data_IF_371691090361
#
_entry.id   IF_371691090361
#
_cell.length_a   1.000
_cell.length_b   1.000
_cell.length_c   1.000
_cell.angle_alpha   90.00
_cell.angle_beta   90.00
_cell.angle_gamma   90.00
#
_symmetry.space_group_name_H-M   'P 1'
#
loop_
_entity.id
_entity.type
_entity.pdbx_description
1 polymer ?
#
# COMPACT_ATOMS: atom_id res chain seq x y z
N UNK A 1 -11.20 6.24 -39.48
CA UNK A 1 -10.01 4.67 -38.54
C UNK A 1 -10.74 3.90 -39.35
N UNK A 2 -8.94 3.27 -40.11
CA UNK A 2 -9.65 2.24 -41.06
C UNK A 2 -9.58 0.93 -40.54
N UNK A 3 -10.66 0.31 -41.07
CA UNK A 3 -10.45 -0.87 -40.34
C UNK A 3 -9.08 -1.74 -40.17
N UNK A 4 -8.75 -2.70 -39.37
CA UNK A 4 -7.63 -3.71 -39.19
C UNK A 4 -7.91 -4.57 -40.21
N UNK A 5 -6.49 -5.05 -41.00
CA UNK A 5 -6.50 -6.06 -42.19
C UNK A 5 -7.65 -7.23 -41.47
N UNK A 6 -7.83 -8.46 -42.68
CA UNK A 6 -8.24 -9.58 -42.21
C UNK A 6 -6.91 -10.51 -41.27
N UNK A 7 -7.24 -11.10 -40.65
CA UNK A 7 -6.20 -12.14 -39.84
C UNK A 7 -5.42 -13.07 -41.10
N UNK A 8 -3.98 -12.75 -41.28
CA UNK A 8 -3.14 -13.48 -42.32
C UNK A 8 -3.53 -14.65 -41.57
N UNK A 9 -2.61 -15.85 -42.79
CA UNK A 9 -3.02 -17.23 -42.51
C UNK A 9 -1.79 -17.69 -41.69
N UNK A 10 -1.12 -16.74 -41.38
CA UNK A 10 0.32 -16.64 -40.39
C UNK A 10 0.11 -16.27 -38.74
N UNK A 11 -0.91 -17.03 -37.98
CA UNK A 11 -1.00 -16.91 -36.73
C UNK A 11 0.44 -16.06 -36.19
N UNK A 12 1.84 -15.66 -36.44
CA UNK A 12 2.82 -15.46 -36.01
C UNK A 12 3.03 -14.22 -36.26
N UNK A 13 2.98 -14.18 -37.35
CA UNK A 13 2.91 -12.57 -38.57
C UNK A 13 1.97 -12.16 -38.04
N UNK A 14 0.82 -12.49 -37.88
CA UNK A 14 -0.42 -11.31 -37.15
C UNK A 14 0.04 -11.30 -35.80
N UNK A 15 0.41 -12.27 -34.65
CA UNK A 15 0.52 -11.56 -33.40
C UNK A 15 2.21 -10.64 -33.17
N UNK A 16 3.05 -10.61 -34.42
CA UNK A 16 4.01 -9.76 -34.35
C UNK A 16 3.36 -7.90 -34.96
N UNK A 17 2.63 -8.77 -35.42
CA UNK A 17 1.90 -7.15 -36.38
C UNK A 17 1.01 -6.21 -35.29
N UNK A 18 0.13 -7.16 -34.62
CA UNK A 18 -0.47 -6.98 -33.44
C UNK A 18 0.33 -6.50 -32.19
N UNK A 19 0.97 -6.76 -31.62
CA UNK A 19 2.44 -6.28 -30.46
C UNK A 19 2.62 -5.08 -31.74
N UNK A 20 3.02 -4.69 -32.30
CA UNK A 20 4.24 -3.71 -32.93
C UNK A 20 2.63 -2.23 -32.75
N UNK A 21 1.66 -3.01 -33.53
CA UNK A 21 0.31 -1.66 -33.72
C UNK A 21 0.30 -1.54 -32.21
N UNK A 22 0.10 -1.93 -30.84
CA UNK A 22 -0.11 -1.98 -29.72
C UNK A 22 1.45 -1.56 -29.15
N UNK A 23 2.36 -1.69 -29.59
CA UNK A 23 3.24 -0.87 -29.13
C UNK A 23 3.67 0.43 -29.79
N UNK A 24 3.08 0.85 -30.63
CA UNK A 24 3.02 1.92 -31.74
C UNK A 24 1.44 3.01 -30.79
N UNK A 25 0.48 2.08 -30.38
CA UNK A 25 -0.38 2.78 -29.65
C UNK A 25 -0.27 2.91 -28.79
N UNK A 26 -0.03 2.76 -27.80
CA UNK A 26 1.30 2.64 -26.62
C UNK A 26 1.93 4.24 -26.78
N UNK A 27 2.85 4.33 -27.35
CA UNK A 27 4.13 5.25 -27.99
C UNK A 27 3.72 6.51 -28.32
N UNK A 28 2.23 6.51 -28.89
CA UNK A 28 1.33 7.58 -29.32
C UNK A 28 0.33 8.45 -28.69
N UNK A 29 -0.14 7.35 -27.62
CA UNK A 29 -0.69 7.39 -26.44
C UNK A 29 -0.39 8.29 -25.08
N UNK A 30 1.54 7.97 -25.04
CA UNK A 30 2.53 8.48 -24.63
C UNK A 30 2.45 9.79 -24.46
N UNK A 31 3.17 9.76 -26.03
CA UNK A 31 3.69 11.31 -26.93
C UNK A 31 2.51 12.11 -26.38
N UNK A 32 1.05 11.91 -27.06
CA UNK A 32 -0.17 12.55 -26.35
C UNK A 32 -0.43 13.26 -24.99
N UNK A 33 0.08 12.12 -24.35
CA UNK A 33 0.23 12.18 -22.29
C UNK A 33 1.48 13.25 -22.43
N UNK A 34 2.49 13.05 -22.83
CA UNK A 34 3.51 14.14 -22.73
C UNK A 34 4.01 15.20 -23.03
N UNK A 35 2.39 15.52 -24.27
CA UNK A 35 2.44 16.67 -24.88
C UNK A 35 1.14 17.43 -23.63
N UNK A 36 0.61 17.06 -23.08
CA UNK A 36 -0.24 17.62 -22.50
C UNK A 36 0.29 18.21 -21.08
N UNK A 37 1.13 17.54 -20.87
CA UNK A 37 1.80 17.25 -19.77
C UNK A 37 2.68 18.37 -19.94
N UNK A 38 3.58 18.73 -21.10
CA UNK A 38 4.09 20.25 -21.50
C UNK A 38 3.46 21.47 -22.01
N UNK A 39 2.33 21.18 -22.18
CA UNK A 39 1.83 22.46 -22.00
C UNK A 39 1.21 22.99 -21.02
N UNK A 40 0.52 22.07 -19.88
CA UNK A 40 0.12 22.31 -19.05
C UNK A 40 1.58 23.18 -17.87
N UNK A 41 2.99 22.58 -18.03
CA UNK A 41 3.64 23.12 -17.57
C UNK A 41 4.09 24.64 -18.32
N UNK A 42 3.63 24.59 -19.45
CA UNK A 42 4.27 26.27 -20.16
C UNK A 42 3.54 27.23 -19.81
N UNK A 43 2.00 26.94 -19.23
CA UNK A 43 1.13 27.82 -18.76
C UNK A 43 1.05 28.38 -17.35
N UNK A 44 2.54 28.06 -16.56
CA UNK A 44 2.72 28.15 -15.20
C UNK A 44 3.61 29.58 -15.83
N UNK A 45 3.78 30.83 -15.18
CA UNK A 45 4.19 31.49 -15.61
C UNK A 45 5.80 31.06 -14.84
N UNK A 46 7.17 31.56 -15.29
CA UNK A 46 8.35 31.14 -15.38
C UNK A 46 8.75 31.95 -13.52
N UNK A 47 9.47 31.61 -12.87
CA UNK A 47 10.17 32.05 -11.42
C UNK A 47 10.83 33.25 -12.06
N UNK A 48 10.41 34.20 -11.68
CA UNK A 48 11.64 35.91 -11.52
C UNK A 48 12.82 35.43 -10.53
N UNK A 49 13.70 34.29 -10.59
CA UNK A 49 14.37 34.89 -9.83
C UNK A 49 15.57 33.86 -10.32
N UNK A 50 17.14 34.36 -10.27
CA UNK A 50 18.20 33.36 -10.52
C UNK A 50 18.88 33.03 -9.23
N UNK A 51 19.34 31.83 -9.03
CA UNK A 51 19.63 30.95 -8.09
C UNK A 51 21.00 32.22 -7.59
N UNK A 52 21.41 32.34 -6.52
CA UNK A 52 22.75 32.93 -6.01
C UNK A 52 24.23 31.86 -6.44
N UNK A 53 25.27 32.55 -6.65
CA UNK A 53 26.28 31.83 -6.83
C UNK A 53 26.82 31.42 -5.38
N UNK A 54 26.97 30.21 -5.73
CA UNK A 54 28.22 29.41 -4.86
C UNK A 54 29.29 29.79 -4.29
N UNK A 55 29.55 29.86 -3.21
CA UNK A 55 30.60 30.34 -2.75
C UNK A 55 31.98 29.11 -2.64
N UNK A 56 32.67 29.86 -3.51
CA UNK A 56 34.18 29.01 -3.59
C UNK A 56 35.19 29.56 -2.56
N UNK A 57 35.63 28.15 -2.08
CA UNK A 57 36.73 28.16 -0.60
C UNK A 57 37.95 28.89 -0.82
N UNK A 58 38.10 30.27 0.09
CA UNK A 58 39.94 30.39 0.56
C UNK A 58 39.58 30.69 1.87
N UNK A 59 40.25 29.59 2.81
CA UNK A 59 41.46 30.17 3.46
C UNK A 59 41.27 31.06 4.88
N UNK A 60 41.32 30.73 6.11
CA UNK A 60 42.26 30.91 7.08
C UNK A 60 41.88 32.46 8.04
N UNK A 61 41.54 32.72 8.94
CA UNK A 61 42.39 32.82 10.42
C UNK A 61 41.38 33.12 11.12
N UNK A 62 41.49 32.51 12.62
CA UNK A 62 41.38 33.39 14.25
C UNK A 62 41.00 34.96 14.23
N UNK A 63 40.51 35.10 15.30
CA UNK A 63 40.35 35.21 16.61
C UNK A 63 38.65 35.83 16.38
N UNK A 64 38.58 35.72 17.68
CA UNK A 64 38.43 35.72 19.57
C UNK A 64 37.54 36.68 19.45
N UNK A 65 36.24 36.26 20.67
CA UNK A 65 35.97 37.26 21.76
C UNK A 65 34.59 38.26 21.71
N UNK A 66 33.68 38.30 21.92
CA UNK A 66 33.00 38.42 23.38
C UNK A 66 31.50 38.61 23.28
N UNK A 67 31.17 38.44 24.27
CA UNK A 67 29.69 38.58 25.14
C UNK A 67 29.74 40.22 25.18
N UNK A 68 28.19 40.64 25.55
CA UNK A 68 27.85 40.79 26.97
C UNK A 68 26.83 40.73 27.65
N UNK A 69 26.63 40.59 28.55
CA UNK A 69 25.08 40.41 29.39
C UNK A 69 24.45 41.67 29.74
N UNK A 70 22.96 41.58 30.19
CA UNK A 70 22.37 42.19 30.97
C UNK A 70 21.26 42.96 29.93
N UNK A 71 19.90 42.81 31.09
CA UNK A 71 19.41 42.47 32.18
C UNK A 71 18.10 42.53 32.61
N UNK A 72 17.16 42.04 33.02
CA UNK A 72 15.96 42.33 33.91
C UNK A 72 15.15 43.53 33.55
N UNK A 73 13.91 42.81 33.59
CA UNK A 73 12.29 43.69 34.37
C UNK A 73 11.40 43.37 34.31
N UNK A 74 11.69 43.18 35.67
CA UNK A 74 9.90 42.51 36.38
C UNK A 74 9.09 43.84 36.92
N UNK A 75 7.73 43.61 37.01
CA UNK A 75 6.64 44.39 37.33
C UNK A 75 5.44 43.18 37.03
N UNK A 76 5.06 42.02 38.08
CA UNK A 76 4.21 42.16 38.96
C UNK A 76 2.78 43.10 38.78
N UNK A 77 1.48 42.71 38.80
CA UNK A 77 0.58 42.73 39.93
C UNK A 77 -1.08 41.84 39.38
N UNK A 78 -0.96 40.78 40.27
CA UNK A 78 -1.95 40.38 41.18
C UNK A 78 -3.68 40.83 40.67
N UNK A 79 -4.92 40.27 40.65
CA UNK A 79 -5.80 39.90 41.92
C UNK A 79 -6.36 39.02 41.42
N UNK A 80 -6.82 38.01 42.33
CA UNK A 80 -7.82 37.26 42.67
C UNK A 80 -9.19 37.61 43.24
N UNK A 81 -10.43 38.08 43.27
CA UNK A 81 -10.99 36.36 43.34
C UNK A 81 -11.83 36.28 43.15
N UNK A 82 -13.02 34.79 43.61
CA UNK A 82 -13.97 34.26 42.97
C UNK A 82 -14.87 33.04 43.27
N UNK A 83 -14.68 32.79 44.42
CA UNK A 83 -15.42 31.30 45.11
C UNK A 83 -16.71 31.01 44.63
N UNK A 84 -17.64 30.24 43.70
CA UNK A 84 -18.52 29.83 44.30
C UNK A 84 -18.80 28.33 44.15
N UNK A 85 -18.83 27.85 45.17
CA UNK A 85 -19.25 26.34 44.97
C UNK A 85 -20.87 26.35 44.46
N UNK A 86 -20.37 24.54 43.72
CA UNK A 86 -21.66 24.43 43.43
C UNK A 86 -21.32 22.85 43.89
N UNK A 87 -22.76 22.42 44.27
CA UNK A 87 -22.63 20.70 44.91
C UNK A 87 -23.12 20.43 43.89
N UNK A 88 -22.22 19.47 42.96
CA UNK A 88 -22.62 18.11 42.33
C UNK A 88 -22.74 16.96 42.72
N UNK A 89 -24.11 16.28 42.77
CA UNK A 89 -24.37 15.23 43.13
C UNK A 89 -23.35 13.90 42.26
N UNK A 90 -23.04 13.38 42.91
CA UNK A 90 -22.32 11.95 42.62
C UNK A 90 -23.25 10.64 42.28
N UNK A 91 -23.44 10.91 40.66
CA UNK A 91 -24.38 9.49 40.73
C UNK A 91 -23.68 8.37 40.08
N UNK A 92 -23.17 7.36 40.69
CA UNK A 92 -22.69 6.31 40.35
C UNK A 92 -23.18 5.78 39.17
N UNK A 93 -22.83 6.00 37.89
CA UNK A 93 -22.90 5.39 36.83
C UNK A 93 -22.31 3.79 35.98
N UNK A 94 -22.93 3.37 36.67
CA UNK A 94 -22.41 1.53 36.32
C UNK A 94 -21.76 1.75 34.82
N UNK A 95 -20.85 1.01 34.73
CA UNK A 95 -19.94 0.61 33.58
C UNK A 95 -21.35 -0.27 32.96
N UNK A 96 -22.05 0.77 31.79
CA UNK A 96 -22.93 -0.30 30.99
C UNK A 96 -21.78 -0.57 29.74
N UNK A 97 -21.20 -1.71 29.53
CA UNK A 97 -20.60 -2.34 28.17
C UNK A 97 -21.14 -1.74 27.09
N UNK A 98 -20.93 -1.16 26.51
CA UNK A 98 -21.02 -0.49 25.12
C UNK A 98 -21.31 -2.12 24.49
N UNK A 99 -22.12 -2.03 24.15
CA UNK A 99 -22.62 -2.87 22.90
C UNK A 99 -22.57 -2.70 22.01
N UNK A 100 -21.92 -3.26 20.68
CA UNK A 100 -21.73 -3.32 19.15
C UNK A 100 -23.05 -3.38 18.70
N UNK A 101 -23.42 -1.81 18.45
CA UNK A 101 -24.80 -1.58 17.63
C UNK A 101 -24.11 -2.60 16.27
N UNK A 102 -24.85 -3.74 16.62
CA UNK A 102 -25.15 -4.91 15.12
C UNK A 102 -26.39 -4.10 14.46
N UNK A 103 -26.44 -4.25 13.48
CA UNK A 103 -27.62 -3.58 12.84
C UNK A 103 -28.23 -5.10 12.61
N UNK A 104 -29.63 -4.47 12.01
CA UNK A 104 -30.94 -5.67 11.99
C UNK A 104 -30.40 -6.71 11.07
N UNK A 105 -29.65 -6.39 10.66
CA UNK A 105 -28.94 -7.84 10.29
C UNK A 105 -27.55 -8.83 10.54
N UNK A 106 -27.78 -8.16 11.77
CA UNK A 106 -26.70 -8.92 12.57
C UNK A 106 -25.15 -8.92 12.23
N UNK A 107 -24.83 -7.84 11.25
CA UNK A 107 -23.53 -7.74 11.06
C UNK A 107 -23.32 -6.08 11.77
N UNK A 108 -21.63 -6.39 12.02
CA UNK A 108 -20.98 -5.11 12.24
C UNK A 108 -21.44 -3.69 11.44
N UNK A 109 -21.55 -2.58 12.00
CA UNK A 109 -22.01 -1.61 11.43
C UNK A 109 -21.15 -0.68 10.42
N UNK A 110 -20.27 -1.33 10.14
CA UNK A 110 -19.86 -0.97 8.61
C UNK A 110 -20.43 -1.46 7.41
N UNK A 111 -21.97 -2.01 7.49
CA UNK A 111 -22.20 -2.65 6.39
C UNK A 111 -23.01 -1.82 5.45
N UNK A 112 -23.75 -0.61 5.93
CA UNK A 112 -24.78 0.19 5.33
C UNK A 112 -23.89 1.44 4.54
N UNK A 113 -23.38 0.99 3.30
CA UNK A 113 -23.73 2.20 2.72
C UNK A 113 -24.79 2.21 1.30
N UNK A 114 -25.29 2.91 1.53
CA UNK A 114 -26.12 2.96 0.33
C UNK A 114 -27.46 3.92 0.94
N UNK A 115 -27.05 4.60 2.07
CA UNK A 115 -27.89 5.92 2.94
C UNK A 115 -27.03 6.84 2.65
N UNK A 116 -27.30 7.98 2.54
CA UNK A 116 -26.11 9.16 2.53
C UNK A 116 -25.51 9.35 3.98
N UNK A 117 -24.57 8.46 4.44
CA UNK A 117 -23.79 8.53 5.24
C UNK A 117 -23.20 9.68 5.94
N UNK A 118 -23.90 9.97 7.57
CA UNK A 118 -23.60 11.03 7.79
C UNK A 118 -22.12 11.12 7.69
N UNK A 119 -21.17 12.25 7.27
CA UNK A 119 -19.73 12.36 6.87
C UNK A 119 -19.53 13.75 7.98
N UNK A 120 -18.50 13.12 8.97
CA UNK A 120 -17.96 14.30 10.18
C UNK A 120 -16.81 14.31 9.79
N UNK A 121 -15.94 15.66 10.15
CA UNK A 121 -15.01 15.84 9.69
C UNK A 121 -14.08 15.34 11.39
N UNK A 122 -12.92 15.17 11.13
CA UNK A 122 -11.98 14.82 12.18
C UNK A 122 -11.49 15.55 13.27
N UNK A 123 -12.06 15.49 14.44
CA UNK A 123 -12.38 16.45 15.66
C UNK A 123 -10.94 15.90 16.94
N UNK A 124 -11.21 14.73 17.08
CA UNK A 124 -10.21 14.07 17.99
C UNK A 124 -8.84 13.31 17.52
N UNK A 125 -7.89 13.84 18.73
CA UNK A 125 -6.41 13.79 18.19
C UNK A 125 -6.17 12.17 17.64
N UNK A 126 -6.69 10.63 17.34
CA UNK A 126 -7.06 9.54 16.74
C UNK A 126 -7.47 9.89 15.68
N UNK A 127 -8.38 10.55 15.25
CA UNK A 127 -8.80 10.44 13.70
C UNK A 127 -7.99 11.61 13.21
N UNK A 128 -7.68 12.56 14.00
CA UNK A 128 -6.70 12.97 13.02
C UNK A 128 -5.59 12.58 12.58
N UNK A 129 -4.87 11.69 13.46
CA UNK A 129 -3.54 10.81 13.24
C UNK A 129 -3.96 10.23 12.17
N UNK A 130 -5.38 9.26 12.20
CA UNK A 130 -5.82 8.32 11.55
C UNK A 130 -5.62 9.15 9.65
N UNK A 131 -6.44 10.23 10.10
CA UNK A 131 -6.85 11.30 8.28
C UNK A 131 -5.18 11.61 8.03
N UNK A 132 -4.33 11.93 8.70
CA UNK A 132 -2.49 12.04 8.53
C UNK A 132 -1.77 10.74 7.89
N UNK A 133 -2.44 9.47 8.21
CA UNK A 133 -1.42 8.96 7.42
C UNK A 133 -2.26 8.17 6.35
N UNK A 134 -3.78 8.17 6.26
CA UNK A 134 -4.41 7.40 5.28
C UNK A 134 -3.83 8.91 3.61
N UNK A 135 -3.99 10.15 3.94
CA UNK A 135 -3.76 11.12 3.30
C UNK A 135 -1.84 10.79 2.45
N UNK A 136 -1.06 10.14 3.52
CA UNK A 136 0.24 9.90 3.30
C UNK A 136 0.52 8.97 2.08
N UNK A 137 -0.73 7.88 2.63
CA UNK A 137 -0.43 6.53 1.85
C UNK A 137 -1.12 6.38 0.90
N UNK A 138 -1.92 7.56 0.53
CA UNK A 138 -2.48 7.69 -1.23
C UNK A 138 -1.39 8.46 -1.75
N UNK A 139 -0.55 8.89 -1.50
CA UNK A 139 0.15 9.46 -2.60
C UNK A 139 1.10 8.33 -3.02
N UNK A 140 1.51 6.84 -2.52
CA UNK A 140 1.53 5.26 -2.91
C UNK A 140 1.61 5.66 -4.56
N UNK A 141 0.61 5.31 -4.40
CA UNK A 141 0.02 4.84 -6.27
C UNK A 141 0.45 6.51 -7.68
N UNK A 142 0.15 7.70 -6.23
CA UNK A 142 0.54 8.73 -7.16
C UNK A 142 1.76 8.84 -7.52
N UNK A 143 3.01 8.32 -7.00
CA UNK A 143 4.07 8.40 -7.92
C UNK A 143 4.46 7.59 -9.05
N UNK A 144 3.40 6.09 -9.33
CA UNK A 144 3.27 5.46 -10.22
C UNK A 144 3.02 5.86 -11.80
N UNK A 145 2.36 7.46 -11.78
CA UNK A 145 2.26 8.09 -12.90
C UNK A 145 3.16 9.02 -13.14
N UNK A 146 4.53 8.87 -12.59
CA UNK A 146 5.58 9.33 -13.43
C UNK A 146 6.51 8.64 -14.42
N UNK A 147 5.80 9.30 -15.59
CA UNK A 147 6.33 9.21 -17.50
C UNK A 147 7.86 8.42 -17.11
N UNK A 148 8.90 9.13 -16.59
CA UNK A 148 10.19 8.46 -16.54
C UNK A 148 10.40 6.89 -15.98
N UNK A 149 9.79 6.64 -15.08
CA UNK A 149 9.54 5.55 -13.93
C UNK A 149 8.99 4.50 -14.32
N UNK A 150 7.79 4.79 -15.40
CA UNK A 150 7.06 3.96 -16.45
C UNK A 150 8.21 3.25 -17.54
N UNK A 151 8.85 4.17 -18.07
CA UNK A 151 9.89 3.98 -19.38
C UNK A 151 10.90 3.20 -18.71
N UNK A 152 11.25 3.78 -17.13
CA UNK A 152 12.52 2.67 -17.17
C UNK A 152 11.91 1.52 -16.89
N UNK A 153 10.65 0.73 -16.19
CA UNK A 153 9.75 0.07 -15.71
C UNK A 153 9.59 -1.12 -17.33
N UNK A 154 9.58 -0.56 -18.35
CA UNK A 154 8.98 -1.17 -19.42
C UNK A 154 10.46 -1.48 -19.80
N UNK A 155 11.82 -0.99 -19.76
CA UNK A 155 12.98 -1.31 -20.35
C UNK A 155 13.55 -2.83 -19.66
N UNK A 156 12.87 -2.87 -18.14
CA UNK A 156 13.22 -3.72 -17.44
C UNK A 156 12.11 -5.19 -17.67
N UNK A 157 11.09 -5.16 -18.15
CA UNK A 157 9.65 -6.20 -18.29
C UNK A 157 10.31 -6.39 -20.09
N UNK A 158 10.46 -8.12 -19.38
CA UNK A 158 10.30 -8.90 -20.54
C UNK A 158 9.59 -9.09 -21.53
N UNK A 159 9.38 -7.86 -21.92
CA UNK A 159 7.80 -7.72 -22.55
C UNK A 159 7.71 -8.90 -24.07
N UNK A 160 8.66 -9.05 -24.85
CA UNK A 160 8.11 -10.17 -25.65
C UNK A 160 7.75 -11.80 -24.67
N UNK A 161 8.24 -11.77 -23.87
CA UNK A 161 8.05 -13.26 -23.14
C UNK A 161 7.10 -12.75 -22.42
N UNK A 162 6.51 -11.55 -21.65
CA UNK A 162 5.23 -11.71 -21.09
C UNK A 162 4.28 -11.92 -22.06
N UNK A 163 4.71 -11.13 -23.29
CA UNK A 163 3.26 -11.46 -24.55
C UNK A 163 3.05 -12.59 -24.94
N UNK A 164 3.91 -13.64 -25.22
CA UNK A 164 3.93 -14.51 -25.47
C UNK A 164 3.25 -15.18 -24.82
N UNK A 165 3.63 -15.41 -23.35
CA UNK A 165 2.73 -16.46 -22.22
C UNK A 165 1.38 -15.63 -22.25
N UNK A 166 1.08 -14.57 -21.77
CA UNK A 166 -0.37 -13.94 -22.00
C UNK A 166 -1.24 -14.20 -23.26
N UNK A 167 -0.68 -14.49 -24.19
CA UNK A 167 -1.32 -14.87 -25.79
C UNK A 167 -1.67 -16.08 -25.23
N UNK A 168 -1.02 -17.30 -25.01
CA UNK A 168 -1.22 -18.84 -24.95
C UNK A 168 -2.27 -19.07 -24.19
N UNK A 169 -2.15 -18.33 -22.94
CA UNK A 169 -2.74 -18.50 -21.54
C UNK A 169 -4.48 -18.05 -22.33
N UNK A 170 -4.43 -16.84 -22.96
CA UNK A 170 -5.66 -16.12 -23.09
C UNK A 170 -6.07 -17.31 -24.39
N UNK A 171 -5.46 -17.87 -25.46
CA UNK A 171 -6.43 -18.78 -26.05
C UNK A 171 -6.29 -20.14 -25.70
N UNK A 172 -6.01 -20.42 -24.69
CA UNK A 172 -6.52 -21.62 -23.27
C UNK A 172 -8.06 -21.58 -22.67
N UNK A 173 -7.88 -19.89 -22.53
CA UNK A 173 -9.45 -19.64 -21.70
C UNK A 173 -10.43 -19.31 -22.46
N UNK A 174 -10.31 -18.87 -23.74
CA UNK A 174 -11.24 -18.82 -25.32
C UNK A 174 -11.29 -20.49 -25.65
N UNK A 175 -10.66 -21.10 -25.93
CA UNK A 175 -10.59 -22.78 -26.17
C UNK A 175 -11.30 -23.60 -24.85
N UNK A 176 -11.34 -23.00 -23.54
CA UNK A 176 -12.28 -23.69 -22.10
C UNK A 176 -13.19 -22.89 -22.66
N UNK A 177 -13.60 -21.22 -22.95
CA UNK A 177 -15.08 -21.07 -22.95
C UNK A 177 -15.48 -22.06 -23.97
N UNK A 178 -15.14 -21.81 -25.16
CA UNK A 178 -15.74 -22.86 -26.39
C UNK A 178 -16.35 -24.02 -25.89
N UNK A 179 -15.25 -24.71 -25.29
CA UNK A 179 -15.68 -26.16 -25.08
C UNK A 179 -16.97 -26.79 -24.42
N UNK A 180 -17.02 -25.46 -22.86
CA UNK A 180 -18.03 -25.26 -22.32
C UNK A 180 -19.26 -24.40 -22.76
N UNK A 181 -19.40 -24.07 -24.07
CA UNK A 181 -20.41 -23.13 -24.59
C UNK A 181 -20.91 -22.03 -24.18
N UNK A 182 -19.67 -21.15 -23.60
CA UNK A 182 -19.58 -19.83 -23.37
C UNK A 182 -19.19 -18.94 -24.41
N UNK A 183 -19.78 -17.70 -24.22
CA UNK A 183 -19.59 -16.76 -25.19
C UNK A 183 -18.08 -16.16 -24.93
N UNK A 184 -17.43 -16.19 -23.76
CA UNK A 184 -16.15 -15.30 -23.89
C UNK A 184 -15.05 -16.48 -22.76
N UNK A 185 -13.87 -15.99 -23.22
CA UNK A 185 -12.99 -16.69 -21.55
C UNK A 185 -13.38 -16.42 -20.15
N UNK A 186 -12.68 -16.72 -19.25
CA UNK A 186 -12.84 -16.88 -17.98
C UNK A 186 -11.87 -15.32 -17.85
N UNK A 187 -11.00 -14.80 -18.42
CA UNK A 187 -10.08 -13.58 -18.29
C UNK A 187 -9.62 -13.40 -19.65
N UNK A 188 -9.51 -11.87 -19.89
CA UNK A 188 -9.17 -11.32 -20.84
C UNK A 188 -7.35 -11.06 -20.91
N UNK A 189 -7.32 -10.77 -22.47
CA UNK A 189 -6.06 -10.86 -22.71
C UNK A 189 -5.14 -9.82 -21.92
N UNK A 190 -5.56 -8.56 -21.47
CA UNK A 190 -4.60 -7.73 -20.74
C UNK A 190 -4.91 -8.70 -19.10
N UNK A 191 -5.81 -9.13 -18.45
CA UNK A 191 -5.47 -9.35 -17.28
C UNK A 191 -4.71 -10.92 -17.38
N UNK A 192 -4.29 -11.66 -18.66
CA UNK A 192 -2.90 -12.61 -18.99
C UNK A 192 -2.18 -12.25 -18.61
N UNK A 193 -1.96 -10.76 -19.44
CA UNK A 193 -1.12 -9.98 -19.46
C UNK A 193 -0.30 -9.80 -17.77
N UNK A 194 -0.92 -9.24 -17.11
CA UNK A 194 -0.67 -9.32 -15.75
C UNK A 194 -0.36 -10.75 -14.63
N UNK A 195 -1.30 -11.96 -15.16
CA UNK A 195 -0.89 -12.92 -14.70
C UNK A 195 0.43 -13.19 -14.73
N UNK A 196 1.07 -13.15 -16.40
CA UNK A 196 2.14 -13.51 -16.90
C UNK A 196 3.39 -12.44 -16.23
N UNK A 197 2.78 -11.05 -16.16
CA UNK A 197 3.65 -10.58 -15.38
C UNK A 197 4.32 -10.94 -13.10
N UNK A 198 3.01 -11.55 -13.11
CA UNK A 198 3.18 -11.86 -11.64
C UNK A 198 3.79 -13.02 -11.89
N UNK A 199 3.78 -14.15 -12.70
CA UNK A 199 4.58 -15.11 -12.35
C UNK A 199 6.30 -14.71 -12.54
N UNK A 200 6.42 -13.76 -13.66
CA UNK A 200 7.74 -13.41 -13.76
C UNK A 200 8.36 -12.48 -12.64
N UNK A 201 7.66 -11.66 -12.22
CA UNK A 201 8.10 -10.64 -10.90
C UNK A 201 8.78 -11.53 -9.90
N UNK A 202 7.74 -12.67 -9.22
CA UNK A 202 7.73 -13.56 -8.35
C UNK A 202 8.91 -14.64 -8.45
N UNK A 203 9.24 -15.02 -9.77
CA UNK A 203 10.09 -15.94 -10.08
C UNK A 203 11.25 -15.88 -10.07
N UNK A 204 11.46 -14.38 -11.13
CA UNK A 204 12.56 -14.02 -12.10
C UNK A 204 13.27 -12.89 -11.72
N UNK A 205 11.97 -11.88 -11.12
CA UNK A 205 12.66 -10.11 -11.07
C UNK A 205 13.39 -9.82 -9.45
N UNK A 206 12.21 -10.23 -8.28
CA UNK A 206 12.08 -9.66 -7.34
C UNK A 206 12.36 -10.67 -6.18
N UNK A 207 13.43 -10.79 -5.54
CA UNK A 207 14.00 -11.86 -4.49
C UNK A 207 13.48 -11.04 -2.58
N UNK A 208 12.45 -12.02 -2.17
CA UNK A 208 12.41 -11.94 -0.93
C UNK A 208 13.21 -12.22 0.08
N UNK A 209 13.14 -11.21 1.31
CA UNK A 209 14.51 -11.18 1.93
C UNK A 209 13.84 -11.01 3.59
N UNK A 210 14.31 -12.42 4.33
CA UNK A 210 14.04 -12.43 5.59
C UNK A 210 15.54 -11.79 6.48
N UNK A 211 16.62 -12.15 6.34
CA UNK A 211 17.40 -12.11 6.53
C UNK A 211 18.77 -11.67 5.45
N UNK A 212 19.01 -10.32 4.97
CA UNK A 212 20.30 -10.17 4.37
C UNK A 212 21.42 -11.27 4.51
N UNK A 213 22.13 -11.75 3.23
CA UNK A 213 23.31 -12.53 3.65
C UNK A 213 24.68 -11.26 3.93
N UNK A 214 25.60 -11.76 4.52
CA UNK A 214 26.69 -10.86 4.64
C UNK A 214 27.09 -10.59 3.33
N UNK A 215 27.81 -9.19 3.08
CA UNK A 215 28.07 -8.86 1.66
C UNK A 215 29.83 -9.20 1.80
N UNK A 216 30.45 -9.97 2.49
CA UNK A 216 31.60 -10.14 2.82
C UNK A 216 31.95 -11.98 2.25
N UNK A 217 31.10 -12.39 3.55
CA UNK A 217 32.07 -13.64 3.48
C UNK A 217 30.26 -14.41 2.85
N UNK A 218 29.43 -14.18 2.62
CA UNK A 218 28.03 -14.92 1.91
C UNK A 218 27.50 -15.62 3.25
N UNK A 219 27.66 -15.43 4.37
CA UNK A 219 26.97 -16.34 5.52
C UNK A 219 25.45 -15.90 6.05
N UNK A 220 24.66 -16.43 6.83
CA UNK A 220 23.80 -16.23 7.32
C UNK A 220 24.25 -14.58 8.30
N UNK A 221 22.77 -14.05 8.17
CA UNK A 221 23.34 -13.11 9.12
C UNK A 221 22.10 -13.24 10.40
N UNK A 222 22.38 -12.65 11.55
CA UNK A 222 21.23 -12.48 12.52
C UNK A 222 20.97 -10.88 12.44
N UNK A 223 20.13 -10.67 13.20
CA UNK A 223 19.30 -9.56 13.49
C UNK A 223 19.47 -8.88 14.46
N UNK A 224 20.38 -7.71 14.61
CA UNK A 224 20.53 -6.61 15.91
C UNK A 224 19.67 -5.59 15.80
N UNK A 225 18.99 -5.13 14.92
CA UNK A 225 18.08 -3.62 15.51
C UNK A 225 17.93 -2.89 14.25
N UNK A 226 17.51 -1.64 15.02
CA UNK A 226 17.06 -0.67 13.97
C UNK A 226 18.36 0.59 14.00
N UNK A 227 18.74 1.03 13.13
CA UNK A 227 19.65 2.33 12.92
C UNK A 227 19.01 3.24 11.93
N UNK A 228 19.37 4.63 12.12
CA UNK A 228 19.39 5.61 11.08
C UNK A 228 19.39 5.16 9.76
N UNK A 229 18.62 5.56 8.57
CA UNK A 229 19.02 5.94 7.21
C UNK A 229 20.50 7.00 7.03
N UNK A 230 21.26 6.42 6.33
CA UNK A 230 22.39 6.94 5.37
C UNK A 230 22.06 8.14 4.72
N UNK A 231 22.03 9.15 4.20
CA UNK A 231 21.88 9.98 3.90
C UNK A 231 21.61 9.99 2.12
N UNK A 232 22.04 8.79 1.46
CA UNK A 232 21.92 8.48 0.42
C UNK A 232 20.91 7.63 0.45
N UNK A 233 20.60 6.87 1.64
CA UNK A 233 19.64 5.72 1.93
C UNK A 233 18.13 6.63 2.22
N UNK A 234 18.36 7.46 3.01
CA UNK A 234 17.54 8.69 2.96
C UNK A 234 16.74 9.43 1.45
N UNK A 235 17.93 9.76 0.58
CA UNK A 235 17.77 10.50 -0.73
C UNK A 235 16.64 9.38 -1.40
N UNK A 236 16.96 8.06 -1.39
CA UNK A 236 16.40 6.96 -1.99
C UNK A 236 15.32 6.47 -1.45
N UNK A 237 14.79 7.18 -0.34
CA UNK A 237 13.29 6.89 0.03
C UNK A 237 13.17 5.73 1.31
N UNK A 238 14.41 6.10 2.12
CA UNK A 238 14.72 4.92 3.03
C UNK A 238 14.16 5.53 4.44
N UNK A 239 13.39 5.35 4.79
CA UNK A 239 12.50 5.81 6.28
C UNK A 239 13.26 5.22 7.75
N UNK A 240 13.68 4.16 6.94
CA UNK A 240 14.17 3.21 8.31
C UNK A 240 15.21 2.28 7.78
N UNK A 241 16.48 1.88 8.45
CA UNK A 241 17.04 0.58 8.28
C UNK A 241 17.20 -0.26 9.01
N UNK A 242 17.48 -1.46 8.49
CA UNK A 242 17.33 -3.26 9.56
C UNK A 242 18.81 -3.19 10.01
N UNK A 243 19.26 -3.05 10.33
CA UNK A 243 20.71 -3.73 11.15
C UNK A 243 21.51 -4.96 11.56
N UNK A 244 21.77 -6.10 10.59
CA UNK A 244 22.50 -7.21 10.67
C UNK A 244 23.51 -7.32 10.81
N UNK A 245 24.03 -8.49 11.81
CA UNK A 245 25.44 -8.78 11.95
C UNK A 245 25.48 -10.26 11.28
N UNK A 246 26.60 -10.63 10.59
CA UNK A 246 27.25 -11.92 9.95
C UNK A 246 27.46 -12.57 11.63
N UNK A 247 26.89 -13.86 10.93
CA UNK A 247 26.76 -14.96 12.03
C UNK A 247 28.34 -15.48 12.39
N UNK A 248 29.31 -15.51 11.32
CA UNK A 248 30.36 -15.92 11.44
C UNK A 248 31.13 -14.88 12.10
N UNK A 249 31.91 -15.60 13.36
CA UNK A 249 32.49 -14.82 14.29
C UNK A 249 34.05 -14.03 14.04
N UNK A 250 34.26 -14.70 12.41
CA UNK A 250 35.72 -14.57 12.08
C UNK A 250 35.10 -13.16 11.16
N UNK A 251 34.55 -12.92 11.01
CA UNK A 251 34.08 -11.76 9.92
C UNK A 251 33.55 -10.42 10.27
N UNK A 252 32.56 -10.79 11.80
CA UNK A 252 31.90 -9.99 12.52
C UNK A 252 31.33 -8.76 11.58
N UNK A 253 31.09 -8.63 10.34
CA UNK A 253 30.94 -7.55 9.39
C UNK A 253 29.24 -7.35 9.63
N UNK A 254 29.01 -5.99 9.35
CA UNK A 254 27.83 -5.46 9.63
C UNK A 254 26.78 -6.02 8.19
N UNK A 255 25.52 -5.78 7.83
CA UNK A 255 24.55 -5.48 6.61
C UNK A 255 23.84 -4.49 6.94
N UNK A 256 23.50 -3.65 6.07
CA UNK A 256 22.50 -2.66 6.62
C UNK A 256 21.07 -3.16 5.41
N UNK A 257 19.85 -3.12 5.91
CA UNK A 257 18.93 -3.36 4.78
C UNK A 257 18.05 -2.19 4.81
N UNK A 258 17.94 -1.29 4.33
CA UNK A 258 17.36 0.04 3.89
C UNK A 258 16.01 -0.20 3.46
N UNK A 259 14.99 -0.11 4.44
CA UNK A 259 12.85 -0.87 3.61
C UNK A 259 13.22 1.43 2.88
N UNK A 260 13.19 0.58 1.79
CA UNK A 260 13.19 1.92 0.44
C UNK A 260 11.40 2.16 0.68
N UNK A 261 11.10 3.02 0.38
CA UNK A 261 9.57 3.35 -0.22
C UNK A 261 9.22 4.09 -1.37
N UNK A 262 10.79 4.23 -2.96
CA UNK A 262 10.71 4.70 -3.52
C UNK A 262 11.15 3.79 -4.46
N UNK A 263 10.26 3.06 -5.27
CA UNK A 263 10.05 2.74 -6.87
C UNK A 263 11.38 2.43 -7.73
N UNK A 264 11.91 3.47 -7.73
CA UNK A 264 13.14 3.67 -8.48
C UNK A 264 14.47 2.76 -7.54
N UNK A 265 14.57 2.78 -6.17
CA UNK A 265 15.31 2.21 -5.59
C UNK A 265 14.76 0.66 -5.83
N UNK A 266 13.23 0.00 -5.42
CA UNK A 266 13.32 -0.87 -5.61
C UNK A 266 13.46 -1.22 -6.84
N UNK A 267 13.35 -1.14 -8.28
CA UNK A 267 13.62 -1.44 -9.49
C UNK A 267 14.96 -1.72 -9.71
N UNK A 268 16.21 -0.84 -8.73
CA UNK A 268 17.82 -1.58 -8.90
C UNK A 268 17.60 -2.52 -8.13
N UNK A 269 17.53 -2.18 -6.27
CA UNK A 269 17.70 -3.32 -5.44
C UNK A 269 17.02 -4.78 -5.51
N UNK A 270 15.63 -4.59 -6.62
CA UNK A 270 14.85 -5.89 -6.42
C UNK A 270 14.83 -7.07 -5.49
N UNK A 271 14.73 -6.41 -3.92
CA UNK A 271 15.23 -7.19 -3.38
C UNK A 271 14.35 -6.07 -2.12
N UNK A 272 13.08 -6.98 -1.43
CA UNK A 272 12.36 -6.32 0.31
C UNK A 272 11.39 -7.84 0.44
N UNK A 273 10.50 -7.05 1.68
CA UNK A 273 9.21 -7.36 1.86
C UNK A 273 7.89 -7.30 1.10
N UNK A 274 6.86 -7.51 1.92
CA UNK A 274 5.62 -7.76 1.27
C UNK A 274 5.16 -6.06 1.03
N UNK A 275 5.88 -5.23 1.69
CA UNK A 275 5.70 -3.50 1.04
C UNK A 275 6.39 -3.09 0.05
N UNK A 276 7.66 -4.04 0.00
CA UNK A 276 8.51 -3.64 -1.26
C UNK A 276 8.11 -3.92 -2.58
N UNK A 277 7.62 -5.20 -2.37
CA UNK A 277 6.74 -6.46 -3.27
C UNK A 277 5.70 -5.61 -3.98
N UNK A 278 4.85 -5.44 -3.09
CA UNK A 278 3.44 -5.37 -3.15
C UNK A 278 3.36 -3.64 -4.24
N UNK A 279 4.68 -2.56 -3.47
CA UNK A 279 4.83 -1.21 -3.78
C UNK A 279 5.45 -1.49 -5.52
N UNK A 280 6.51 -2.52 -5.65
CA UNK A 280 6.76 -2.32 -6.78
C UNK A 280 5.93 -3.14 -8.01
N UNK A 281 5.74 -4.05 -7.52
CA UNK A 281 4.56 -4.74 -8.21
C UNK A 281 3.17 -3.53 -9.13
N UNK A 282 3.08 -3.09 -8.11
CA UNK A 282 1.89 -2.48 -8.32
C UNK A 282 2.63 -1.37 -9.39
N UNK A 283 2.98 -0.67 -9.80
CA UNK A 283 4.20 0.12 -10.34
C UNK A 283 4.60 -0.40 -11.93
N UNK A 284 5.24 -1.79 -12.07
CA UNK A 284 5.04 -2.76 -13.26
C UNK A 284 3.82 -2.73 -13.76
N UNK A 285 2.72 -3.19 -12.23
CA UNK A 285 1.09 -3.54 -13.61
C UNK A 285 0.53 -1.92 -14.35
N UNK A 286 0.93 -0.80 -13.65
CA UNK A 286 0.86 0.34 -14.50
C UNK A 286 1.82 0.58 -15.66
N UNK A 287 2.59 0.44 -15.27
CA UNK A 287 3.69 0.26 -16.65
C UNK A 287 3.22 -0.20 -17.91
N UNK A 288 2.66 -1.42 -17.53
CA UNK A 288 1.42 -2.11 -18.61
C UNK A 288 0.38 -1.70 -18.90
N UNK A 289 0.19 -1.01 -18.46
CA UNK A 289 -1.33 0.12 -19.16
C UNK A 289 -2.08 0.03 -17.98
N UNK A 290 -2.38 -1.08 -16.89
CA UNK A 290 -3.46 -1.36 -16.00
C UNK A 290 -3.65 -0.35 -15.52
N UNK A 291 -4.71 0.05 -14.76
CA UNK A 291 -5.43 0.44 -13.77
C UNK A 291 -5.30 -0.19 -12.36
N UNK A 292 -4.50 0.37 -11.15
CA UNK A 292 -3.93 -0.15 -10.20
C UNK A 292 -4.48 0.11 -9.00
N UNK A 293 -4.53 -0.13 -8.22
CA UNK A 293 -4.85 -0.03 -6.49
C UNK A 293 -3.57 -0.76 -5.83
N UNK A 294 -3.19 -0.27 -5.17
CA UNK A 294 -1.93 -0.49 -3.83
C UNK A 294 -2.94 -0.35 -2.40
N UNK A 295 -3.38 -1.67 -2.03
CA UNK A 295 -3.99 -2.08 -0.79
C UNK A 295 -3.49 -2.25 0.43
N UNK A 296 -3.93 -1.21 1.36
CA UNK A 296 -3.21 -1.11 2.61
C UNK A 296 -4.09 -1.95 3.41
N UNK A 297 -3.21 -2.76 4.94
CA UNK A 297 -4.27 -3.13 5.87
C UNK A 297 -3.68 -3.48 6.76
N UNK A 298 -4.19 -2.40 7.97
CA UNK A 298 -3.41 -2.12 9.20
C UNK A 298 -3.24 -3.21 10.01
N UNK A 299 -2.88 -4.39 9.87
CA UNK A 299 -2.91 -5.47 10.42
C UNK A 299 -1.33 -6.30 9.51
N UNK A 300 -0.59 -5.43 9.01
CA UNK A 300 0.82 -5.32 8.97
C UNK A 300 0.85 -6.65 7.09
N UNK A 301 0.37 -6.21 6.29
CA UNK A 301 -0.12 -6.29 5.07
C UNK A 301 -0.08 -5.65 3.88
N UNK A 302 0.19 -5.72 2.69
CA UNK A 302 0.29 -5.10 1.48
C UNK A 302 -0.05 -6.14 0.31
N UNK A 303 -1.07 -5.55 -0.91
CA UNK A 303 -0.92 -6.24 -2.10
C UNK A 303 -1.64 -5.33 -2.95
N UNK A 304 -1.59 -5.51 -4.11
CA UNK A 304 -2.39 -4.99 -5.39
C UNK A 304 -3.02 -5.81 -5.95
N UNK A 305 -4.43 -4.79 -5.98
CA UNK A 305 -5.22 -4.90 -7.00
C UNK A 305 -5.23 -4.09 -8.41
N UNK A 306 -5.75 -5.07 -9.69
CA UNK A 306 -5.69 -4.40 -10.97
C UNK A 306 -7.32 -4.68 -11.02
N UNK A 307 -7.49 -3.66 -12.34
CA UNK A 307 -9.08 -3.34 -12.77
C UNK A 307 -9.17 -4.21 -14.13
N UNK A 308 -10.10 -5.05 -14.20
CA UNK A 308 -10.07 -6.16 -15.02
C UNK A 308 -11.68 -5.42 -16.29
N UNK A 309 -11.09 -5.28 -17.11
CA UNK A 309 -12.17 -4.42 -18.14
C UNK A 309 -12.66 -5.88 -18.99
N UNK A 310 -12.44 -7.11 -19.10
CA UNK A 310 -12.86 -8.10 -19.12
C UNK A 310 -14.04 -8.70 -18.32
N UNK A 311 -14.13 -8.50 -16.68
CA UNK A 311 -14.72 -9.35 -15.73
C UNK A 311 -15.72 -7.35 -15.32
N UNK A 312 -14.87 -6.23 -16.06
CA UNK A 312 -15.66 -5.23 -14.60
C UNK A 312 -15.62 -5.18 -13.98
N UNK A 313 -14.37 -5.03 -13.13
CA UNK A 313 -14.38 -5.49 -11.30
C UNK A 313 -12.77 -5.65 -11.44
N UNK A 314 -12.55 -5.19 -9.87
CA UNK A 314 -11.17 -5.07 -9.06
C UNK A 314 -11.13 -6.53 -8.76
N UNK A 315 -9.33 -6.90 -9.60
CA UNK A 315 -8.66 -8.30 -8.90
C UNK A 315 -7.36 -8.37 -8.14
N UNK A 316 -7.82 -8.87 -7.17
CA UNK A 316 -6.78 -9.26 -6.12
C UNK A 316 -5.67 -9.82 -6.76
N UNK A 317 -4.39 -9.22 -6.05
CA UNK A 317 -2.68 -9.78 -6.61
C UNK A 317 -2.20 -9.40 -5.73
N UNK A 318 -1.87 -11.00 -5.13
CA UNK A 318 -0.76 -10.77 -3.93
C UNK A 318 0.74 -11.65 -4.82
N UNK A 319 1.24 -10.47 -5.28
CA UNK A 319 2.57 -10.67 -5.75
C UNK A 319 3.66 -12.01 -4.80
N UNK A 320 4.12 -11.70 -3.82
CA UNK A 320 4.34 -12.16 -2.77
C UNK A 320 3.90 -13.43 -3.00
N UNK A 321 2.62 -13.75 -2.78
CA UNK A 321 2.19 -15.19 -2.95
C UNK A 321 1.69 -16.30 -4.19
N UNK A 322 2.26 -14.86 -5.14
CA UNK A 322 1.98 -15.44 -6.56
C UNK A 322 0.51 -16.08 -6.86
N UNK A 323 -0.25 -15.11 -6.03
CA UNK A 323 -1.91 -14.96 -5.89
C UNK A 323 -2.39 -14.15 -7.06
N UNK A 324 -3.43 -14.85 -8.03
CA UNK A 324 -4.30 -14.02 -8.65
C UNK A 324 -5.84 -14.45 -8.52
N UNK A 325 -6.73 -13.40 -7.85
CA UNK A 325 -8.44 -13.43 -7.73
C UNK A 325 -8.23 -14.00 -6.41
N UNK A 326 -8.15 -13.95 -5.53
CA UNK A 326 -7.88 -14.78 -4.22
C UNK A 326 -8.20 -13.86 -3.27
N UNK A 327 -9.41 -13.09 -2.78
CA UNK A 327 -9.26 -12.25 -1.69
C UNK A 327 -10.04 -12.74 -0.76
N UNK A 328 -9.85 -14.41 -0.12
CA UNK A 328 -9.96 -14.72 0.90
C UNK A 328 -8.73 -15.72 1.52
N UNK A 329 -7.63 -15.08 0.84
CA UNK A 329 -6.63 -15.84 0.88
C UNK A 329 -6.17 -15.29 2.69
N UNK A 330 -5.82 -14.32 2.81
CA UNK A 330 -5.75 -13.63 4.42
C UNK A 330 -6.71 -14.31 5.33
N UNK A 331 -8.10 -14.03 5.30
CA UNK A 331 -8.89 -14.54 6.06
C UNK A 331 -8.85 -15.58 6.87
N UNK A 332 -9.25 -16.44 5.37
CA UNK A 332 -10.14 -17.63 5.39
C UNK A 332 -9.12 -18.71 5.31
N UNK A 333 -7.97 -18.15 4.46
CA UNK A 333 -6.97 -19.54 4.41
C UNK A 333 -5.97 -19.24 5.11
N UNK A 334 -5.39 -18.08 5.53
CA UNK A 334 -4.67 -17.39 6.83
C UNK A 334 -4.78 -17.59 8.23
N UNK A 335 -6.47 -17.63 8.42
CA UNK A 335 -7.19 -17.10 9.45
C UNK A 335 -6.66 -15.88 10.18
N UNK A 336 -6.16 -15.00 9.43
CA UNK A 336 -5.86 -13.20 9.79
C UNK A 336 -6.88 -12.61 9.55
N UNK A 337 -7.21 -11.83 11.15
CA UNK A 337 -8.01 -11.27 11.49
C UNK A 337 -7.68 -9.90 11.01
N UNK A 338 -8.49 -8.71 10.57
CA UNK A 338 -8.52 -7.56 9.51
C UNK A 338 -9.74 -6.86 10.09
N UNK A 339 -8.74 -5.42 10.64
CA UNK A 339 -10.23 -4.20 10.90
C UNK A 339 -10.07 -3.60 9.40
N UNK A 340 -8.97 -2.90 8.99
CA UNK A 340 -9.23 -1.79 7.64
C UNK A 340 -8.01 -2.35 6.47
N UNK A 341 -8.55 -2.55 5.56
CA UNK A 341 -8.04 -2.92 4.25
C UNK A 341 -8.54 -1.69 3.15
N UNK A 342 -7.51 -0.90 3.11
CA UNK A 342 -8.04 0.74 2.25
C UNK A 342 -7.11 0.23 0.89
N UNK A 343 -7.91 0.76 0.08
CA UNK A 343 -7.18 0.66 -1.69
C UNK A 343 -7.12 1.69 -2.09
N UNK A 344 -5.78 2.65 -2.33
CA UNK A 344 -5.70 3.52 -3.21
C UNK A 344 -4.98 3.40 -4.65
N UNK A 345 -5.26 4.43 -5.38
CA UNK A 345 -4.93 4.63 -6.71
C UNK A 345 -4.76 6.18 -7.11
N UNK A 346 -4.29 6.21 -7.82
CA UNK A 346 -4.28 7.87 -8.29
C UNK A 346 -5.10 8.53 -8.47
N UNK A 347 -6.27 8.07 -9.18
CA UNK A 347 -8.02 8.69 -9.30
C UNK A 347 -8.85 8.35 -8.02
N UNK A 348 -8.38 7.44 -6.94
CA UNK A 348 -9.09 7.58 -5.63
C UNK A 348 -8.77 6.76 -4.86
N UNK A 349 -9.30 6.42 -3.75
CA UNK A 349 -9.92 5.57 -2.60
C UNK A 349 -10.72 4.65 -2.23
N UNK A 350 -10.72 3.70 -1.90
CA UNK A 350 -12.12 2.79 -1.70
C UNK A 350 -11.53 1.97 -0.29
N UNK A 351 -12.90 1.90 1.17
CA UNK A 351 -12.41 0.73 2.10
C UNK A 351 -12.85 -0.58 1.01
N UNK A 352 -11.79 -1.64 1.26
CA UNK A 352 -12.04 -2.47 0.30
C UNK A 352 -12.05 -4.04 1.33
N UNK A 353 -12.17 -3.37 2.56
CA UNK A 353 -12.45 -4.80 3.93
C UNK A 353 -13.77 -5.79 3.46
N UNK A 354 -14.40 -5.08 3.09
CA UNK A 354 -15.58 -6.35 2.89
C UNK A 354 -15.78 -7.12 1.79
N UNK A 355 -14.45 -7.16 0.64
CA UNK A 355 -14.16 -7.89 -0.43
C UNK A 355 -13.57 -8.60 0.44
N UNK A 356 -12.34 -8.47 1.65
CA UNK A 356 -11.17 -9.90 2.38
C UNK A 356 -11.73 -9.91 3.39
N UNK A 357 -12.75 -9.61 4.14
CA UNK A 357 -13.12 -10.21 5.35
C UNK A 357 -14.87 -10.09 5.18
N UNK A 358 -15.31 -10.84 4.74
CA UNK A 358 -16.34 -11.27 4.75
C UNK A 358 -17.21 -12.24 5.82
N UNK A 359 -16.40 -12.58 6.80
CA UNK A 359 -16.86 -13.62 8.20
C UNK A 359 -16.51 -12.85 9.12
N UNK A 360 -17.51 -12.41 9.93
CA UNK A 360 -17.36 -11.69 11.33
C UNK A 360 -16.28 -12.22 11.88
N UNK A 361 -16.19 -13.56 12.19
CA UNK A 361 -15.39 -14.20 13.39
C UNK A 361 -13.54 -14.00 12.86
N UNK A 362 -13.27 -13.18 11.55
CA UNK A 362 -12.33 -12.39 10.86
C UNK A 362 -11.81 -10.83 11.05
N UNK A 363 -13.32 -9.87 11.39
CA UNK A 363 -13.26 -9.08 12.07
C UNK A 363 -12.77 -8.70 13.16
N UNK A 364 -11.66 -7.05 13.03
CA UNK A 364 -11.45 -6.86 14.10
C UNK A 364 -12.07 -5.82 14.38
N UNK A 365 -12.17 -5.25 15.76
CA UNK A 365 -12.80 -3.53 16.30
C UNK A 365 -12.15 -2.47 15.05
N UNK A 366 -12.61 -1.99 14.54
CA UNK A 366 -12.35 -0.76 13.57
C UNK A 366 -12.34 0.74 15.36
N UNK A 367 -11.45 0.85 15.48
CA UNK A 367 -11.02 1.99 16.95
C UNK A 367 -10.24 2.81 16.40
N UNK A 368 -10.20 2.87 15.17
CA UNK A 368 -8.61 4.20 15.11
C UNK A 368 -9.67 5.49 14.37
N UNK A 369 -11.20 5.28 14.26
CA UNK A 369 -11.84 6.62 14.02
C UNK A 369 -13.09 5.91 13.97
N UNK A 370 -14.45 7.11 14.10
CA UNK A 370 -15.68 6.98 14.04
C UNK A 370 -15.99 6.50 12.67
N UNK A 371 -17.16 5.49 12.07
CA UNK A 371 -17.01 5.53 10.64
C UNK A 371 -17.54 6.52 9.71
N UNK A 372 -18.12 7.41 10.59
CA UNK A 372 -18.89 8.36 9.95
C UNK A 372 -17.41 9.73 9.54
N UNK A 373 -16.66 9.46 10.20
CA UNK A 373 -14.83 10.12 9.75
C UNK A 373 -14.35 9.33 8.54
N UNK A 374 -14.43 8.17 9.27
CA UNK A 374 -13.62 7.50 7.61
C UNK A 374 -14.31 7.85 6.65
N UNK A 375 -15.13 7.70 6.19
CA UNK A 375 -16.21 8.30 5.02
C UNK A 375 -16.10 9.49 4.85
N UNK A 376 -15.81 10.42 5.59
CA UNK A 376 -15.36 11.64 5.44
C UNK A 376 -14.53 12.07 4.75
N UNK A 377 -13.05 11.14 5.73
CA UNK A 377 -11.53 11.43 5.06
C UNK A 377 -11.46 10.43 3.85
N UNK A 378 -12.31 9.67 3.37
CA UNK A 378 -12.30 8.78 1.86
C UNK A 378 -12.59 9.63 0.81
N UNK A 379 -13.81 10.34 1.31
CA UNK A 379 -14.39 11.62 0.06
C UNK A 379 -13.24 12.78 0.08
N UNK A 380 -12.58 13.07 1.08
CA UNK A 380 -11.76 14.53 0.99
C UNK A 380 -10.86 13.46 0.10
N UNK A 381 -9.64 12.44 0.39
CA UNK A 381 -9.10 11.84 -0.59
C UNK A 381 -9.45 11.51 -1.90
N UNK A 382 -10.83 11.24 -1.94
CA UNK A 382 -11.40 10.92 -3.61
C UNK A 382 -12.03 12.39 -4.15
N UNK A 383 -12.53 13.29 -3.63
CA UNK A 383 -12.45 14.61 -4.32
C UNK A 383 -11.14 15.00 -4.63
N UNK A 384 -10.17 14.96 -3.75
CA UNK A 384 -8.77 15.69 -4.23
C UNK A 384 -7.98 14.71 -5.40
N UNK A 385 -8.06 13.71 -5.78
CA UNK A 385 -8.02 12.76 -6.47
C UNK A 385 -8.54 13.19 -8.25
N UNK A 386 -9.65 13.39 -7.86
CA UNK A 386 -10.19 13.86 -8.93
C UNK A 386 -10.74 15.34 -9.32
N UNK A 387 -10.39 15.97 -8.62
CA UNK A 387 -10.02 17.33 -9.10
C UNK A 387 -9.54 17.54 -10.23
N UNK A 388 -8.87 17.31 -10.62
CA UNK A 388 -8.45 17.68 -11.74
C UNK A 388 -8.53 16.14 -13.40
N UNK A 389 -10.02 15.54 -12.99
CA UNK A 389 -10.35 14.36 -14.42
C UNK A 389 -11.53 15.68 -14.87
N UNK A 390 -11.30 14.75 -15.81
CA UNK A 390 -12.54 15.39 -16.94
C UNK A 390 -14.11 14.92 -16.16
N UNK A 391 -15.19 15.79 -16.39
CA UNK A 391 -16.66 15.31 -16.09
C UNK A 391 -16.80 13.87 -16.38
N UNK A 392 -16.37 13.58 -17.62
CA UNK A 392 -16.58 12.27 -18.27
C UNK A 392 -16.20 11.19 -17.33
N UNK A 393 -14.61 11.47 -17.14
CA UNK A 393 -13.53 10.33 -16.26
C UNK A 393 -14.52 10.51 -14.50
N UNK A 394 -15.12 11.14 -13.97
CA UNK A 394 -15.24 11.65 -13.21
C UNK A 394 -16.59 10.38 -13.21
N UNK A 395 -17.58 10.51 -13.99
CA UNK A 395 -18.61 10.16 -13.84
C UNK A 395 -18.68 8.90 -14.26
N UNK A 396 -17.43 7.90 -15.24
CA UNK A 396 -17.09 6.87 -15.46
C UNK A 396 -17.03 6.05 -13.98
N UNK A 397 -15.56 7.01 -12.99
CA UNK A 397 -15.19 6.39 -11.62
C UNK A 397 -16.56 6.45 -10.57
N UNK A 398 -17.57 7.13 -10.76
CA UNK A 398 -18.92 7.22 -9.74
C UNK A 398 -19.66 5.53 -10.39
N UNK A 399 -19.76 5.73 -11.53
CA UNK A 399 -20.70 4.29 -11.85
C UNK A 399 -19.59 3.10 -11.17
N UNK A 400 -18.64 3.38 -11.56
CA UNK A 400 -18.07 1.92 -11.13
C UNK A 400 -17.28 1.79 -9.82
N UNK A 401 -17.75 2.90 -9.04
CA UNK A 401 -17.63 2.96 -7.72
C UNK A 401 -18.77 2.35 -6.73
N UNK A 402 -19.97 2.85 -7.67
CA UNK A 402 -21.53 2.64 -7.34
C UNK A 402 -21.31 0.58 -7.81
N UNK A 403 -21.02 0.54 -8.86
CA UNK A 403 -20.44 -1.49 -9.39
C UNK A 403 -20.26 -1.84 -8.21
N UNK A 404 -18.77 -1.39 -7.42
CA UNK A 404 -18.03 -1.97 -6.40
C UNK A 404 -18.90 -1.81 -5.31
N UNK A 405 -19.54 -1.19 -5.01
CA UNK A 405 -20.42 -1.16 -3.70
C UNK A 405 -21.56 -1.88 -3.75
N UNK A 406 -22.23 -2.04 -5.05
CA UNK A 406 -23.27 -3.39 -5.33
C UNK A 406 -22.43 -4.84 -4.92
N UNK A 407 -20.81 -5.10 -5.88
CA UNK A 407 -20.80 -6.09 -6.01
C UNK A 407 -20.14 -6.71 -3.88
N UNK A 408 -19.73 -5.76 -3.06
CA UNK A 408 -19.76 -5.77 -1.02
C UNK A 408 -21.18 -6.26 -0.74
N UNK A 409 -22.04 -5.63 -1.17
CA UNK A 409 -23.73 -5.91 -0.90
C UNK A 409 -23.33 -7.59 -1.37
N UNK A 410 -22.85 -8.24 -2.14
CA UNK A 410 -22.99 -9.47 -2.75
C UNK A 410 -22.19 -10.44 -1.45
N UNK A 411 -21.33 -9.90 -1.30
CA UNK A 411 -20.34 -10.63 -0.42
C UNK A 411 -20.84 -11.02 0.93
N UNK A 412 -21.61 -9.25 1.55
CA UNK A 412 -22.24 -9.83 2.97
C UNK A 412 -23.63 -10.59 2.90
N UNK A 413 -24.33 -10.69 1.69
CA UNK A 413 -25.14 -11.40 1.65
C UNK A 413 -25.03 -12.98 1.22
N UNK A 414 -23.94 -13.65 0.61
CA UNK A 414 -23.32 -14.54 0.40
C UNK A 414 -22.47 -15.31 1.85
N UNK A 415 -22.26 -14.29 2.72
CA UNK A 415 -22.04 -14.40 3.62
C UNK A 415 -22.50 -14.85 4.67
N UNK A 416 -23.81 -14.57 5.09
CA UNK A 416 -24.97 -14.22 5.42
C UNK A 416 -25.74 -16.21 5.17
N UNK A 417 -26.13 -16.20 3.96
CA UNK A 417 -26.40 -17.46 3.07
C UNK A 417 -25.54 -18.76 3.55
N UNK A 418 -24.32 -18.44 3.96
CA UNK A 418 -23.32 -19.42 4.19
C UNK A 418 -23.14 -19.72 5.66
N UNK A 419 -23.30 -18.63 6.30
CA UNK A 419 -23.71 -19.16 8.39
C UNK A 419 -25.31 -19.41 8.55
N UNK A 420 -25.98 -19.06 7.52
CA UNK A 420 -27.31 -19.80 7.78
C UNK A 420 -27.31 -21.17 7.52
N UNK A 421 -26.76 -21.89 6.54
CA UNK A 421 -26.30 -22.96 5.71
C UNK A 421 -25.48 -23.87 6.92
N UNK A 422 -24.62 -22.99 7.38
CA UNK A 422 -23.53 -23.88 8.53
C UNK A 422 -24.03 -24.44 9.82
N UNK A 423 -25.26 -23.89 10.44
CA UNK A 423 -26.37 -24.31 11.31
C UNK A 423 -26.68 -25.93 11.19
N UNK A 424 -26.57 -26.39 9.81
CA UNK A 424 -26.67 -27.88 9.61
C UNK A 424 -25.64 -29.03 9.12
N UNK A 425 -24.44 -28.29 8.74
CA UNK A 425 -23.53 -29.26 8.07
C UNK A 425 -21.69 -28.67 8.54
N UNK A 426 -21.09 -30.22 9.06
CA UNK A 426 -20.03 -30.31 9.73
C UNK A 426 -19.20 -29.80 8.86
N UNK A 427 -17.95 -29.13 9.11
CA UNK A 427 -17.07 -28.39 7.90
C UNK A 427 -16.09 -29.13 7.70
N UNK A 428 -15.96 -29.59 6.37
CA UNK A 428 -14.54 -30.25 5.94
C UNK A 428 -13.42 -28.80 5.15
N UNK A 429 -12.08 -29.48 5.95
CA UNK A 429 -11.09 -28.02 5.47
C UNK A 429 -10.59 -29.00 4.13
N UNK A 430 -10.49 -27.64 3.43
CA UNK A 430 -9.48 -27.80 2.00
C UNK A 430 -8.31 -28.29 2.26
N UNK A 431 -7.43 -29.45 2.09
CA UNK A 431 -6.07 -29.51 2.17
C UNK A 431 -5.08 -28.82 1.39
N UNK A 432 -4.09 -27.86 1.18
CA UNK A 432 -3.58 -26.90 0.24
C UNK A 432 -3.36 -25.74 0.59
N UNK A 433 -4.02 -25.26 1.20
CA UNK A 433 -3.61 -23.39 1.40
C UNK A 433 -2.30 -23.63 2.47
N UNK A 434 -1.05 -22.76 1.20
CA UNK A 434 0.53 -22.35 1.47
C UNK A 434 0.09 -21.56 3.08
N UNK A 435 0.86 -21.96 4.12
CA UNK A 435 1.03 -20.78 5.19
C UNK A 435 1.55 -19.70 4.51
N UNK A 436 1.22 -18.36 5.14
CA UNK A 436 1.77 -17.06 5.33
C UNK A 436 3.25 -17.11 5.59
N UNK A 437 3.98 -16.48 4.67
CA UNK A 437 5.42 -15.63 4.46
C UNK A 437 5.15 -15.87 5.62
N UNK A 438 6.81 -15.77 6.52
CA UNK A 438 7.07 -15.07 7.48
C UNK A 438 8.28 -14.49 7.93
N UNK A 439 8.50 -13.27 7.98
CA UNK A 439 9.37 -11.92 8.15
C UNK A 439 9.96 -12.12 9.47
N UNK A 440 10.73 -13.24 9.98
CA UNK A 440 11.11 -13.60 11.21
C UNK A 440 10.35 -13.96 12.56
N UNK A 441 11.09 -13.35 13.63
CA UNK A 441 9.95 -13.72 14.68
C UNK A 441 8.83 -13.21 15.22
N UNK A 442 7.77 -13.33 15.56
CA UNK A 442 7.00 -12.14 16.22
C UNK A 442 7.58 -11.19 17.07
N UNK A 443 8.66 -11.19 17.91
CA UNK A 443 8.94 -10.24 18.54
C UNK A 443 10.18 -9.06 17.40
N UNK A 444 10.67 -9.95 16.68
CA UNK A 444 11.25 -8.88 15.55
C UNK A 444 10.24 -8.18 14.56
N UNK A 445 9.24 -8.85 14.42
CA UNK A 445 8.17 -7.84 13.58
C UNK A 445 7.39 -6.63 14.39
N UNK A 446 7.40 -7.30 15.73
CA UNK A 446 6.85 -6.33 16.64
C UNK A 446 8.38 -4.78 16.60
N UNK A 447 9.75 -5.18 16.87
CA UNK A 447 10.36 -4.39 16.95
C UNK A 447 10.52 -3.29 15.35
N UNK A 448 9.79 -4.06 14.38
CA UNK A 448 9.94 -3.21 13.12
C UNK A 448 9.25 -2.72 12.90
N UNK A 449 7.51 -2.64 13.68
CA UNK A 449 6.15 -2.35 14.13
C UNK A 449 5.82 -2.95 12.46
N UNK A 450 5.94 -4.07 12.28
CA UNK A 450 4.96 -4.31 11.58
C UNK A 450 3.63 -5.59 11.66
N UNK A 451 3.42 -5.50 12.74
CA UNK A 451 2.19 -5.84 13.24
C UNK A 451 1.00 -5.04 13.63
N UNK A 452 1.33 -4.00 12.67
CA UNK A 452 0.00 -2.70 12.42
C UNK A 452 -0.23 -2.04 13.97
N UNK A 453 0.58 -2.38 15.27
CA UNK A 453 0.56 -1.45 16.75
C UNK A 453 1.53 -0.40 15.81
N UNK A 454 1.09 0.81 15.80
CA UNK A 454 1.85 1.68 15.66
C UNK A 454 3.08 1.84 16.96
N UNK A 455 4.18 1.78 17.09
CA UNK A 455 5.26 1.64 18.37
C UNK A 455 4.90 3.02 18.71
N UNK A 456 4.31 3.43 20.13
CA UNK A 456 4.71 4.35 20.69
C UNK A 456 6.27 4.44 20.60
N UNK A 457 6.72 5.72 20.34
CA UNK A 457 8.17 6.36 20.59
C UNK A 457 9.17 5.57 21.72
N UNK A 458 9.58 4.88 21.70
CA UNK A 458 10.46 4.58 22.76
C UNK A 458 11.67 5.40 22.65
N UNK A 459 11.08 6.34 23.72
CA UNK A 459 12.40 7.63 23.54
C UNK A 459 13.76 6.56 24.12
N UNK A 460 15.22 6.45 23.61
CA UNK A 460 16.48 6.12 23.66
C UNK A 460 16.81 5.92 25.29
N UNK A 461 16.15 6.58 25.74
CA UNK A 461 16.32 6.74 27.24
C UNK A 461 16.23 5.22 28.18
N UNK A 462 15.38 4.76 28.07
CA UNK A 462 15.29 3.02 28.58
C UNK A 462 15.58 1.84 28.27
N UNK A 463 17.02 1.68 28.28
CA UNK A 463 17.74 1.06 28.22
C UNK A 463 18.72 0.10 29.46
N UNK A 464 17.78 -0.63 30.15
CA UNK A 464 18.08 -0.61 31.28
C UNK A 464 19.15 -1.88 31.18
N UNK A 465 20.22 -1.41 31.33
CA UNK A 465 21.59 -1.90 31.51
C UNK A 465 22.97 -0.94 31.63
N UNK A 466 23.15 -0.84 32.80
CA UNK A 466 24.39 -0.50 33.41
C UNK A 466 24.37 -0.40 35.10
N UNK A 467 24.01 -1.43 35.58
CA UNK A 467 24.51 -1.52 36.48
C UNK A 467 24.29 -3.00 36.60
N UNK A 468 25.88 -3.59 37.06
CA UNK A 468 26.39 -5.07 37.74
C UNK A 468 28.06 -5.21 36.83
N UNK A 469 28.98 -4.46 37.15
CA UNK A 469 30.12 -5.18 37.46
C UNK A 469 30.96 -3.76 38.60
N UNK A 470 30.38 -4.40 40.03
CA UNK A 470 31.17 -4.20 40.87
C UNK A 470 31.53 -4.72 41.92
N UNK A 471 32.57 -5.64 41.76
CA UNK A 471 33.29 -6.18 43.73
C UNK A 471 32.37 -7.56 43.75
N UNK A 472 33.34 -8.96 43.43
CA UNK A 472 33.82 -9.42 44.63
C UNK A 472 35.24 -9.82 44.22
N UNK A 473 36.37 -9.04 44.55
CA UNK A 473 37.35 -9.58 45.09
C UNK A 473 37.80 -10.30 46.40
N UNK A 474 37.90 -12.07 46.43
CA UNK A 474 38.75 -12.48 47.64
C UNK A 474 39.46 -13.69 46.80
#
# INVERSE_FOLDING_TARGET
>A
MSNPPPPSEDPVAWAKHLTGAFADALHKKRAECLTKQARNLSLGSPPSRPPPPIPSDSSSSSRSCMRPTTSLGSSSSSSQPGLRKTKSKFTLSTSSSRSQEVGPDGLPAYTRSGATRESHPPEDVASLRFRGQLMLLANTPARYENPGLLDEALTLIPLNRIYAEAEEESQMYEAEARSLGKERGKWGYQDCVIMALLRWFKRDFFTWINNPLCPVCYSETSPEGMTQPLPDETARGATRTELFKCTNVRCGTYERFPRYSDVWALLNTRRGRCGEWANCFSMLCRAVGSRVRWVWNSEDHVWTEVYSEHVNRWVHIDSCEEAWDKPRLYAEGWGKKMAYCIAFSHDGVTDVTRRYVRLQKYALPRTKCPEAVLVHILNEIRTMRRERLSPSDIKRLEKEDYLEEVEFRKFEWQALEAEAAKNGARRTTTPGEKRPRQSGTTDWKHRRGENGIASETVSPLDTPDARMMEHDGH
#
